data_IF_687139107239
#
_entry.id   IF_687139107239
#
_cell.length_a   1.000
_cell.length_b   1.000
_cell.length_c   1.000
_cell.angle_alpha   90.00
_cell.angle_beta   90.00
_cell.angle_gamma   90.00
#
_symmetry.space_group_name_H-M   'P 1'
#
loop_
_entity.id
_entity.type
_entity.pdbx_description
1 polymer ?
#
# COMPACT_ATOMS: atom_id res chain seq x y z
N UNK A 1 35.00 -22.16 2.66
CA UNK A 1 34.08 -23.28 3.69
C UNK A 1 32.81 -23.12 3.05
N UNK A 2 32.33 -24.32 2.32
CA UNK A 2 31.35 -24.57 2.14
C UNK A 2 30.03 -25.44 3.19
N UNK A 3 29.10 -24.50 3.49
CA UNK A 3 28.11 -25.39 4.66
C UNK A 3 27.87 -26.41 4.44
N UNK A 4 27.48 -27.63 5.02
CA UNK A 4 26.19 -28.74 5.29
C UNK A 4 24.92 -28.36 4.92
N UNK A 5 24.28 -28.76 4.31
CA UNK A 5 22.95 -28.84 3.99
C UNK A 5 22.22 -29.69 4.83
N UNK A 6 20.91 -29.23 5.70
CA UNK A 6 20.58 -29.91 6.95
C UNK A 6 18.71 -29.46 6.52
N UNK A 7 18.12 -29.78 7.01
CA UNK A 7 16.85 -29.94 7.16
C UNK A 7 16.36 -29.79 8.72
N UNK A 8 14.92 -28.63 8.49
CA UNK A 8 14.42 -29.11 9.76
C UNK A 8 12.82 -29.00 9.45
N UNK A 9 12.58 -30.50 10.43
CA UNK A 9 11.40 -31.04 10.09
C UNK A 9 10.08 -30.96 11.30
N UNK A 10 10.64 -30.04 11.79
CA UNK A 10 8.97 -29.69 12.34
C UNK A 10 8.92 -27.83 12.80
N UNK A 11 7.67 -27.35 12.44
CA UNK A 11 7.48 -26.00 12.83
C UNK A 11 7.70 -25.50 14.02
N UNK A 12 7.74 -26.31 15.05
CA UNK A 12 8.37 -25.85 16.68
C UNK A 12 10.11 -25.48 16.63
N UNK A 13 10.92 -26.40 15.91
CA UNK A 13 12.24 -26.02 15.52
C UNK A 13 12.59 -24.92 15.16
N UNK A 14 11.62 -24.17 13.98
CA UNK A 14 11.35 -23.00 13.65
C UNK A 14 11.20 -21.92 14.16
N UNK A 15 10.00 -22.23 14.75
CA UNK A 15 9.88 -21.10 16.16
C UNK A 15 11.45 -20.92 16.80
N UNK A 16 11.57 -21.63 17.64
CA UNK A 16 12.91 -21.88 18.39
C UNK A 16 13.79 -21.28 17.77
N UNK A 17 14.04 -21.17 16.62
CA UNK A 17 15.51 -20.40 15.75
C UNK A 17 14.86 -19.15 15.46
N UNK A 18 13.79 -18.80 14.88
CA UNK A 18 13.52 -17.61 14.27
C UNK A 18 13.07 -16.57 15.78
N UNK A 19 12.45 -16.56 16.92
CA UNK A 19 12.33 -16.29 18.36
C UNK A 19 13.76 -15.76 18.96
N UNK A 20 15.07 -16.30 19.24
CA UNK A 20 16.07 -16.20 19.24
C UNK A 20 16.65 -15.30 18.64
N UNK A 21 16.86 -15.67 17.24
CA UNK A 21 17.07 -14.30 16.18
C UNK A 21 16.61 -13.47 16.33
N UNK A 22 15.33 -13.05 16.09
CA UNK A 22 14.92 -11.89 16.35
C UNK A 22 15.17 -11.06 17.47
N UNK A 23 15.02 -11.72 18.91
CA UNK A 23 15.70 -11.01 19.53
C UNK A 23 17.00 -10.50 20.04
N UNK A 24 17.85 -11.11 19.27
CA UNK A 24 19.32 -10.74 19.11
C UNK A 24 19.58 -9.90 17.97
N UNK A 25 18.79 -9.66 17.11
CA UNK A 25 18.76 -8.28 16.09
C UNK A 25 18.32 -7.45 16.48
N UNK A 26 17.13 -7.17 17.69
CA UNK A 26 16.96 -6.39 18.52
C UNK A 26 17.76 -5.87 19.64
N UNK A 27 18.63 -6.93 19.85
CA UNK A 27 19.42 -6.19 20.81
C UNK A 27 20.53 -5.42 20.10
N UNK A 28 21.32 -5.75 18.94
CA UNK A 28 21.87 -5.54 18.15
C UNK A 28 21.57 -4.04 17.77
N UNK A 29 20.37 -3.91 17.38
CA UNK A 29 19.86 -2.87 17.35
C UNK A 29 19.48 -1.13 18.38
N UNK A 30 19.38 -1.94 19.49
CA UNK A 30 19.66 -1.25 20.66
C UNK A 30 21.00 -0.75 21.38
N UNK A 31 21.59 -1.84 20.84
CA UNK A 31 23.70 -1.72 20.93
C UNK A 31 23.95 -0.51 20.14
N UNK A 32 23.51 -0.17 18.75
CA UNK A 32 24.14 0.31 17.65
C UNK A 32 22.49 1.12 17.43
N UNK A 33 22.45 2.55 17.84
CA UNK A 33 21.06 3.49 17.69
C UNK A 33 20.92 3.92 16.02
N UNK A 34 20.96 2.95 15.29
CA UNK A 34 21.00 3.58 13.69
C UNK A 34 20.05 3.82 12.93
N UNK A 35 19.07 5.04 13.67
CA UNK A 35 17.66 5.82 13.31
C UNK A 35 17.18 5.85 11.79
N UNK A 36 18.12 5.68 10.81
CA UNK A 36 17.52 5.61 9.53
C UNK A 36 17.99 4.25 8.73
N UNK A 37 19.12 4.02 8.87
CA UNK A 37 19.47 2.79 7.80
C UNK A 37 18.55 1.94 7.19
N UNK A 38 17.66 1.01 8.60
CA UNK A 38 17.03 -0.10 8.41
C UNK A 38 15.60 0.09 7.93
N UNK A 39 14.85 0.98 8.26
CA UNK A 39 14.12 1.55 7.38
C UNK A 39 14.19 1.77 5.65
N UNK A 40 15.10 2.58 5.69
CA UNK A 40 15.68 2.93 3.86
C UNK A 40 15.91 1.52 2.93
N UNK A 41 16.30 0.93 3.85
CA UNK A 41 16.86 -1.16 3.73
C UNK A 41 15.34 -1.55 3.00
N UNK A 42 15.01 -1.61 3.96
CA UNK A 42 13.14 -2.32 4.22
C UNK A 42 12.39 -1.40 2.90
N UNK A 43 12.42 -0.31 2.65
CA UNK A 43 12.01 0.45 1.38
C UNK A 43 12.72 -0.33 -0.20
N UNK A 44 13.98 0.03 0.27
CA UNK A 44 14.41 -0.45 -1.07
C UNK A 44 14.25 -1.93 -1.64
N UNK A 45 14.09 -3.04 -0.06
CA UNK A 45 13.79 -4.22 -0.64
C UNK A 45 12.54 -4.95 -0.68
N UNK A 46 11.44 -3.64 -0.58
CA UNK A 46 9.39 -4.29 -0.42
C UNK A 46 9.61 -3.24 -1.77
N UNK A 47 10.12 -2.38 -2.66
CA UNK A 47 10.14 -1.46 -3.67
C UNK A 47 9.78 -2.10 -4.81
N UNK A 48 9.90 -3.34 -5.60
CA UNK A 48 9.93 -4.23 -6.32
C UNK A 48 8.91 -5.20 -5.94
N UNK A 49 7.78 -5.33 -5.22
CA UNK A 49 6.61 -5.81 -4.78
C UNK A 49 5.74 -5.15 -5.14
N UNK A 50 4.71 -5.05 -6.01
CA UNK A 50 3.95 -4.09 -6.50
C UNK A 50 2.39 -4.64 -5.87
N UNK A 51 2.13 -5.86 -6.12
CA UNK A 51 0.97 -6.73 -5.78
C UNK A 51 0.44 -7.15 -4.92
N UNK A 52 -0.58 -6.28 -4.32
CA UNK A 52 -1.54 -6.56 -2.98
C UNK A 52 -1.58 -7.88 -2.47
N UNK A 53 -1.86 -8.88 -2.36
CA UNK A 53 -1.69 -10.01 -1.96
C UNK A 53 -0.24 -10.63 -1.66
N UNK A 54 0.87 -10.27 -2.47
CA UNK A 54 2.25 -10.52 -1.96
C UNK A 54 2.49 -9.80 -0.93
N UNK A 55 2.16 -8.31 -1.10
CA UNK A 55 2.14 -7.75 0.15
C UNK A 55 1.77 -8.50 1.66
N UNK A 56 0.48 -8.37 1.41
CA UNK A 56 -0.25 -9.20 2.34
C UNK A 56 0.33 -10.47 3.17
N UNK A 57 1.04 -11.03 2.19
CA UNK A 57 1.28 -12.18 2.64
C UNK A 57 3.17 -11.96 3.45
N UNK A 58 3.65 -11.32 2.98
CA UNK A 58 4.80 -10.46 3.51
C UNK A 58 4.61 -10.10 4.79
N UNK A 59 3.48 -8.77 4.80
CA UNK A 59 3.05 -8.18 6.15
C UNK A 59 2.57 -9.60 7.58
N UNK A 60 1.75 -10.51 6.68
CA UNK A 60 1.75 -11.96 7.45
C UNK A 60 3.23 -12.24 8.26
N UNK A 61 4.41 -12.70 7.10
CA UNK A 61 5.27 -13.54 7.74
C UNK A 61 5.99 -12.62 8.41
N UNK A 62 5.73 -10.94 8.53
CA UNK A 62 6.74 -10.25 9.26
C UNK A 62 6.24 -9.74 10.66
N UNK A 63 5.12 -10.48 10.80
CA UNK A 63 3.82 -10.17 12.04
C UNK A 63 4.53 -10.65 12.99
N UNK A 64 5.21 -9.71 14.05
CA UNK A 64 5.52 -10.45 15.35
C UNK A 64 7.25 -10.68 14.98
N UNK A 65 8.09 -10.88 13.86
CA UNK A 65 8.98 -11.21 13.28
C UNK A 65 10.12 -9.99 13.45
N UNK A 66 9.91 -9.30 12.07
CA UNK A 66 10.26 -7.56 11.80
C UNK A 66 9.05 -6.76 11.96
N UNK A 67 9.16 -6.03 12.77
CA UNK A 67 7.86 -5.08 13.19
C UNK A 67 8.73 -3.78 12.03
N UNK A 68 9.34 -3.25 11.64
CA UNK A 68 9.91 -2.44 10.25
C UNK A 68 9.32 -2.48 9.63
N UNK A 69 9.78 -3.71 9.05
CA UNK A 69 9.05 -4.38 7.56
C UNK A 69 7.75 -4.60 7.42
N UNK A 70 7.01 -4.94 8.63
CA UNK A 70 5.57 -5.36 8.81
C UNK A 70 4.69 -3.50 8.68
N UNK A 71 5.36 -2.39 9.31
CA UNK A 71 4.94 -1.46 9.20
C UNK A 71 5.38 -0.66 7.85
N UNK A 72 6.78 -1.09 6.88
CA UNK A 72 6.75 -0.31 5.79
C UNK A 72 5.67 -1.12 4.73
N UNK A 73 5.45 -2.27 4.95
CA UNK A 73 4.80 -3.23 4.37
C UNK A 73 3.09 -2.50 4.05
N UNK A 74 2.71 -2.30 5.55
CA UNK A 74 1.50 -1.67 5.87
C UNK A 74 1.34 0.00 5.21
N UNK A 75 2.45 0.42 5.18
CA UNK A 75 2.07 1.90 4.40
C UNK A 75 2.06 1.75 3.03
N UNK A 76 3.14 0.40 2.38
CA UNK A 76 2.78 0.29 0.63
C UNK A 76 1.38 0.26 0.62
N UNK A 77 1.35 -1.16 1.63
CA UNK A 77 -0.84 -1.20 1.00
C UNK A 77 -1.69 -0.35 1.44
N UNK A 78 -1.50 0.87 2.20
CA UNK A 78 -1.89 1.63 2.38
C UNK A 78 -1.67 2.89 0.93
N UNK A 79 -0.60 2.84 0.60
CA UNK A 79 -0.51 3.41 -0.89
C UNK A 79 -1.12 2.96 -2.42
N UNK A 80 -1.21 1.87 -1.83
CA UNK A 80 -2.04 0.91 -3.42
C UNK A 80 -3.74 1.21 -2.88
N UNK A 81 -4.52 1.35 -1.67
CA UNK A 81 -5.59 2.18 -1.42
C UNK A 81 -5.65 3.42 -2.09
N UNK A 82 -6.13 3.70 -2.76
CA UNK A 82 -6.80 5.57 -3.18
C UNK A 82 -5.72 5.71 -4.63
N UNK A 83 -5.33 4.55 -4.88
CA UNK A 83 -4.73 5.01 -6.39
C UNK A 83 -6.03 5.47 -7.59
N UNK A 84 -5.38 6.61 -8.48
CA UNK A 84 -6.04 6.09 -10.13
C UNK A 84 -5.26 6.04 -10.57
N UNK A 85 -5.25 5.06 -11.76
CA UNK A 85 -4.33 4.15 -12.35
C UNK A 85 -5.14 4.27 -13.77
N UNK A 86 -4.46 5.36 -15.00
CA UNK A 86 -5.03 5.63 -16.07
C UNK A 86 -3.42 5.21 -17.20
N UNK A 87 -3.76 3.78 -17.79
CA UNK A 87 -2.55 3.39 -18.21
C UNK A 87 -2.48 4.12 -19.80
N UNK A 88 -3.40 4.42 -20.45
CA UNK A 88 -3.79 4.94 -21.93
C UNK A 88 -4.63 6.32 -22.00
N UNK A 89 -3.88 7.71 -21.85
CA UNK A 89 -4.89 9.12 -22.62
C UNK A 89 -4.83 9.62 -23.73
N UNK A 90 -5.54 9.42 -24.44
CA UNK A 90 -5.71 10.05 -25.88
C UNK A 90 -6.63 10.96 -25.84
N UNK A 91 -6.07 12.59 -25.58
CA UNK A 91 -6.90 13.72 -26.22
C UNK A 91 -6.72 14.21 -27.48
N UNK A 92 -7.97 14.59 -27.87
CA UNK A 92 -7.87 15.48 -29.03
C UNK A 92 -8.27 17.44 -28.61
N UNK A 93 -7.49 18.08 -29.47
CA UNK A 93 -8.18 19.25 -29.50
C UNK A 93 -7.84 19.89 -28.27
N UNK A 94 -8.81 20.71 -27.09
CA UNK A 94 -8.76 20.87 -26.15
C UNK A 94 -9.08 20.40 -24.76
N UNK A 95 -9.38 18.63 -25.01
CA UNK A 95 -9.64 17.98 -24.19
C UNK A 95 -8.85 18.21 -22.54
N UNK A 96 -9.25 18.13 -21.65
CA UNK A 96 -8.58 17.93 -20.46
C UNK A 96 -9.60 16.73 -19.89
N UNK A 97 -8.29 15.79 -19.47
CA UNK A 97 -8.50 14.74 -18.61
C UNK A 97 -7.91 15.10 -17.28
N UNK A 98 -9.15 14.86 -16.43
CA UNK A 98 -8.92 14.83 -14.72
C UNK A 98 -8.63 13.52 -14.18
N UNK A 99 -7.52 13.33 -13.44
CA UNK A 99 -7.19 11.79 -12.68
C UNK A 99 -7.02 12.43 -11.00
N UNK A 100 -7.54 11.69 -10.46
CA UNK A 100 -7.53 11.82 -8.89
C UNK A 100 -9.02 12.50 -8.39
N UNK A 101 -8.54 12.80 -6.71
CA UNK A 101 -10.13 13.15 -5.87
C UNK A 101 -10.40 14.66 -6.39
N UNK A 102 -11.57 14.69 -6.35
CA UNK A 102 -12.27 16.37 -6.21
C UNK A 102 -12.89 16.45 -5.04
N UNK A 103 -12.52 17.02 -4.83
CA UNK A 103 -13.00 17.85 -2.96
C UNK A 103 -13.56 18.85 -2.58
N UNK A 104 -14.79 18.51 -2.78
CA UNK A 104 -15.66 20.21 -2.45
C UNK A 104 -15.46 20.46 -1.11
N UNK A 105 -15.89 22.13 -1.70
CA UNK A 105 -15.33 22.95 -0.18
C UNK A 105 -15.92 22.66 1.73
N UNK A 106 -17.27 21.37 0.93
CA UNK A 106 -18.33 21.02 2.19
C UNK A 106 -17.39 19.77 3.02
N UNK A 107 -16.79 19.15 1.89
CA UNK A 107 -15.97 18.08 2.27
C UNK A 107 -14.81 18.70 3.29
N UNK A 108 -14.22 19.63 2.84
CA UNK A 108 -12.93 20.34 3.27
C UNK A 108 -13.42 20.25 4.53
N UNK A 109 -14.17 21.22 4.86
CA UNK A 109 -15.03 22.01 6.09
C UNK A 109 -14.96 20.88 7.27
N UNK A 110 -15.57 19.41 6.59
CA UNK A 110 -15.90 18.12 7.50
C UNK A 110 -14.33 18.11 8.64
N UNK A 111 -13.64 18.42 8.29
CA UNK A 111 -12.10 17.58 9.30
C UNK A 111 -11.84 16.41 9.01
N UNK A 112 -12.96 15.37 9.12
CA UNK A 112 -12.86 13.94 8.88
C UNK A 112 -11.54 13.57 7.50
N UNK A 113 -10.51 12.89 7.81
CA UNK A 113 -10.12 13.01 6.66
C UNK A 113 -10.40 11.37 6.08
N UNK A 114 -11.63 11.67 5.22
CA UNK A 114 -12.20 10.51 4.49
C UNK A 114 -10.64 9.71 3.60
N UNK A 115 -10.91 8.75 4.62
CA UNK A 115 -10.06 7.65 3.92
C UNK A 115 -10.32 7.29 2.51
N UNK A 116 -9.95 7.57 1.41
CA UNK A 116 -10.72 7.15 0.33
C UNK A 116 -9.90 5.82 -0.24
N UNK A 117 -10.64 4.81 0.23
CA UNK A 117 -9.95 3.66 -0.11
C UNK A 117 -10.53 2.67 -1.56
N UNK A 118 -10.81 3.76 -2.57
CA UNK A 118 -11.33 3.67 -4.02
C UNK A 118 -10.34 3.09 -4.85
N UNK A 119 -9.87 2.40 -5.67
CA UNK A 119 -9.47 2.35 -6.41
C UNK A 119 -10.13 2.56 -7.80
N UNK A 120 -10.02 3.65 -8.88
CA UNK A 120 -10.23 3.65 -10.11
C UNK A 120 -8.82 3.07 -10.99
N UNK A 121 -9.13 2.02 -11.77
CA UNK A 121 -8.64 1.55 -13.00
C UNK A 121 -8.72 1.81 -14.58
N UNK A 122 -8.42 2.38 -15.01
CA UNK A 122 -8.79 2.49 -16.86
C UNK A 122 -7.62 2.05 -17.53
N UNK A 123 -7.99 1.00 -18.44
CA UNK A 123 -7.33 0.89 -19.29
C UNK A 123 -6.79 1.73 -20.52
N UNK A 124 -7.69 2.33 -21.11
CA UNK A 124 -8.05 3.67 -22.16
C UNK A 124 -8.51 4.93 -21.68
N UNK A 125 -8.54 5.83 -21.71
CA UNK A 125 -9.20 6.84 -22.08
C UNK A 125 -9.15 7.95 -23.23
N UNK A 126 -10.13 7.80 -23.75
CA UNK A 126 -10.29 8.90 -25.19
C UNK A 126 -10.99 10.00 -25.08
N UNK A 127 -11.04 11.31 -24.97
CA UNK A 127 -11.37 11.91 -25.01
C UNK A 127 -11.25 13.23 -26.27
N UNK A 128 -12.62 13.65 -27.36
CA UNK A 128 -12.45 14.30 -28.05
C UNK A 128 -13.56 15.26 -27.71
N UNK A 129 -13.12 16.53 -28.43
CA UNK A 129 -13.59 17.79 -28.56
C UNK A 129 -14.01 18.60 -27.10
N UNK A 130 -15.22 19.54 -26.69
CA UNK A 130 -15.19 20.41 -25.64
C UNK A 130 -15.82 19.41 -24.51
N UNK A 131 -15.33 18.04 -24.61
CA UNK A 131 -16.13 16.71 -23.91
C UNK A 131 -15.45 16.85 -22.50
N UNK A 132 -15.97 17.02 -21.25
CA UNK A 132 -15.16 16.76 -19.92
C UNK A 132 -15.93 15.39 -19.48
N UNK A 133 -15.41 14.02 -20.12
CA UNK A 133 -15.76 12.77 -19.33
C UNK A 133 -15.07 12.92 -17.86
N UNK A 134 -16.10 12.76 -16.81
CA UNK A 134 -16.09 13.33 -15.31
C UNK A 134 -16.58 11.41 -15.18
N UNK A 135 -15.71 11.05 -14.32
CA UNK A 135 -15.64 9.88 -13.48
C UNK A 135 -16.30 10.06 -11.82
N UNK A 136 -17.62 10.68 -11.34
CA UNK A 136 -17.50 10.78 -10.10
C UNK A 136 -18.50 8.93 -9.65
N UNK A 137 -18.09 9.06 -8.73
CA UNK A 137 -18.84 7.73 -7.78
C UNK A 137 -19.39 9.05 -7.25
N UNK A 138 -20.67 9.04 -7.89
CA UNK A 138 -21.97 9.68 -6.18
C UNK A 138 -22.05 8.95 -5.61
N UNK A 139 -21.98 9.04 -4.20
CA UNK A 139 -22.81 8.81 -3.47
C UNK A 139 -23.86 9.15 -3.13
N UNK A 140 -25.01 8.32 -4.15
CA UNK A 140 -26.57 8.66 -3.75
C UNK A 140 -26.90 8.26 -2.54
N UNK A 141 -27.09 9.23 -1.72
CA UNK A 141 -27.66 8.70 -0.42
C UNK A 141 -29.49 9.53 -0.39
N UNK A 142 -29.73 7.72 -0.81
CA UNK A 142 -30.98 7.55 -0.86
C UNK A 142 -32.37 7.86 0.49
N UNK A 143 -32.28 9.12 0.23
CA UNK A 143 -33.63 9.50 1.70
C UNK A 143 -34.56 8.82 1.21
N UNK A 144 -34.76 7.73 1.73
CA UNK A 144 -35.77 6.68 1.95
C UNK A 144 -36.98 8.05 2.86
N UNK A 145 -37.90 8.43 2.32
CA UNK A 145 -38.72 9.32 3.17
C UNK A 145 -39.91 7.90 4.04
N UNK A 146 -40.12 7.94 4.67
CA UNK A 146 -40.91 7.13 5.89
C UNK A 146 -41.39 7.95 7.00
N UNK A 147 -42.67 8.22 6.70
CA UNK A 147 -43.78 8.75 7.18
C UNK A 147 -43.24 10.34 7.71
#
# INVERSE_FOLDING_TARGET
MKKAAWALCDGKNLDKLVEPITGFVDDLEKLFPVKTTPRKLVELGIDEVVDEPSLKVLQDAAAGTDSVLSEAVTEKIQGIAGRHYVKHIKGEERAKVRVGNDWSETALARGTGIADRTANLADSVEAKGLARPRYTSGITESAKDRN
#
